data_IF_472055158277
#
_entry.id   IF_472055158277
#
_cell.length_a   1.000
_cell.length_b   1.000
_cell.length_c   1.000
_cell.angle_alpha   90.00
_cell.angle_beta   90.00
_cell.angle_gamma   90.00
#
_symmetry.space_group_name_H-M   'P 1'
#
loop_
_entity.id
_entity.type
_entity.pdbx_description
1 polymer ?
#
# COMPACT_ATOMS: atom_id res chain seq x y z
N UNK A 1 -10.81 -10.41 -13.86
CA UNK A 1 -10.88 -9.53 -14.86
C UNK A 1 -9.79 -9.88 -15.70
N UNK A 2 -9.34 -10.08 -16.52
CA UNK A 2 -7.76 -10.21 -17.07
C UNK A 2 -7.41 -8.86 -17.50
N UNK A 3 -6.11 -7.96 -16.50
CA UNK A 3 -5.28 -7.25 -16.72
C UNK A 3 -5.00 -7.45 -18.67
N UNK A 4 -5.33 -6.17 -19.76
CA UNK A 4 -4.35 -6.62 -20.70
C UNK A 4 -3.11 -6.13 -20.41
N UNK A 5 -2.16 -7.10 -20.88
CA UNK A 5 -0.75 -6.47 -21.48
C UNK A 5 -0.86 -5.87 -22.04
N UNK A 6 -0.50 -4.28 -22.13
CA UNK A 6 -0.97 -3.10 -23.06
C UNK A 6 1.13 -3.34 -23.19
N UNK A 7 1.78 -3.89 -22.19
CA UNK A 7 2.99 -3.37 -22.65
C UNK A 7 3.64 -4.51 -23.65
N UNK A 8 3.03 -5.25 -24.41
CA UNK A 8 3.49 -6.70 -25.28
C UNK A 8 4.41 -7.53 -24.56
N UNK A 9 4.42 -7.50 -23.28
CA UNK A 9 5.06 -8.77 -22.42
C UNK A 9 6.94 -7.94 -22.01
N UNK A 10 6.44 -6.43 -22.45
CA UNK A 10 8.02 -5.91 -22.27
C UNK A 10 8.48 -4.93 -21.00
N UNK A 11 7.42 -5.25 -19.90
CA UNK A 11 7.66 -4.34 -18.75
C UNK A 11 9.15 -4.63 -18.32
N UNK A 12 9.79 -5.64 -18.30
CA UNK A 12 11.17 -5.89 -17.52
C UNK A 12 11.96 -4.97 -18.35
N UNK A 13 11.81 -4.60 -19.26
CA UNK A 13 12.67 -3.80 -19.82
C UNK A 13 12.56 -2.04 -19.72
N UNK A 14 11.51 -1.96 -19.24
CA UNK A 14 10.93 -0.62 -18.73
C UNK A 14 12.14 0.09 -17.90
N UNK A 15 12.88 1.56 -17.64
CA UNK A 15 13.30 2.20 -16.35
C UNK A 15 12.87 2.31 -15.63
N UNK A 16 11.44 1.90 -14.95
CA UNK A 16 10.84 1.28 -13.71
C UNK A 16 11.51 0.10 -12.87
N UNK A 17 10.87 -0.85 -13.72
CA UNK A 17 11.33 -2.33 -13.81
C UNK A 17 12.83 -2.34 -13.41
N UNK A 18 13.40 -1.84 -14.09
CA UNK A 18 15.22 -1.46 -14.26
C UNK A 18 15.25 -0.83 -12.67
N UNK A 19 14.91 -0.25 -12.05
CA UNK A 19 14.79 0.59 -10.87
C UNK A 19 14.93 -0.06 -10.03
N UNK A 20 13.35 -0.96 -10.26
CA UNK A 20 13.08 -2.01 -8.74
C UNK A 20 14.04 -3.20 -8.24
N UNK A 21 14.33 -3.99 -10.03
CA UNK A 21 15.74 -4.41 -9.99
C UNK A 21 17.03 -4.03 -8.93
N UNK A 22 17.70 -3.02 -9.25
CA UNK A 22 18.56 -2.23 -8.44
C UNK A 22 18.08 -1.70 -6.95
N UNK A 23 16.54 -1.66 -6.76
CA UNK A 23 16.26 -1.06 -5.77
C UNK A 23 15.26 -1.89 -5.13
N UNK A 24 15.20 -3.56 -4.80
CA UNK A 24 14.47 -4.29 -4.15
C UNK A 24 13.41 -3.74 -3.77
N UNK A 25 12.20 -4.14 -3.47
CA UNK A 25 11.17 -4.35 -2.48
C UNK A 25 11.79 -5.07 -1.32
N UNK A 26 11.05 -5.07 -0.25
CA UNK A 26 10.93 -5.53 1.37
C UNK A 26 10.02 -6.90 0.87
N UNK A 27 9.40 -6.89 0.19
CA UNK A 27 8.14 -7.69 -0.39
C UNK A 27 8.60 -8.38 -1.46
N UNK A 28 8.51 -10.00 -1.87
CA UNK A 28 8.43 -10.81 -2.71
C UNK A 28 8.15 -10.44 -4.28
N UNK A 29 8.67 -10.27 -5.43
CA UNK A 29 7.91 -10.26 -6.64
C UNK A 29 7.29 -11.70 -6.88
N UNK A 30 5.97 -11.48 -7.48
CA UNK A 30 5.25 -12.69 -7.28
C UNK A 30 5.32 -13.30 -9.55
N UNK A 31 5.23 -11.77 -9.76
CA UNK A 31 5.49 -11.92 -11.81
C UNK A 31 5.86 -10.38 -12.07
N UNK A 32 7.02 -11.00 -12.49
CA UNK A 32 7.54 -10.14 -13.13
C UNK A 32 7.08 -9.74 -14.23
N UNK A 33 6.50 -10.48 -15.17
CA UNK A 33 5.73 -9.62 -16.62
C UNK A 33 4.33 -8.96 -16.00
N UNK A 34 3.83 -8.68 -14.25
CA UNK A 34 3.08 -7.58 -14.22
C UNK A 34 3.68 -6.73 -13.48
N UNK A 35 4.88 -6.90 -12.96
CA UNK A 35 5.40 -5.97 -11.97
C UNK A 35 4.39 -6.75 -10.54
N UNK A 36 4.13 -8.11 -10.20
CA UNK A 36 3.06 -7.94 -9.18
C UNK A 36 3.78 -8.58 -8.03
N UNK A 37 3.32 -7.66 -6.89
CA UNK A 37 4.05 -7.87 -5.70
C UNK A 37 3.04 -7.82 -4.32
N UNK A 38 3.41 -8.68 -2.79
CA UNK A 38 2.32 -8.39 -2.07
C UNK A 38 2.80 -6.81 -1.36
N UNK A 39 1.67 -6.29 -1.21
CA UNK A 39 1.80 -5.15 -0.38
C UNK A 39 0.88 -5.07 0.49
N UNK A 40 1.11 -4.07 1.84
CA UNK A 40 0.04 -4.28 3.14
C UNK A 40 -0.42 -3.17 2.76
N UNK A 41 -2.01 -3.69 3.16
CA UNK A 41 -3.13 -1.92 3.46
C UNK A 41 -3.83 -2.26 4.75
N UNK A 42 -3.54 -1.09 5.19
CA UNK A 42 -4.00 -0.68 6.45
C UNK A 42 -5.13 0.52 6.45
N UNK A 43 -6.43 -0.58 7.26
CA UNK A 43 -7.64 0.73 8.13
C UNK A 43 -8.51 0.55 8.73
N UNK A 44 -9.40 1.07 9.01
CA UNK A 44 -10.51 0.82 9.76
C UNK A 44 -11.00 -0.15 9.74
N UNK A 45 -11.92 -1.16 10.90
CA UNK A 45 -12.22 -2.39 10.44
C UNK A 45 -13.54 -2.06 9.49
N UNK A 46 -14.28 -1.15 9.44
CA UNK A 46 -15.55 -0.80 8.64
C UNK A 46 -14.92 -1.08 7.47
N UNK A 47 -14.07 -0.17 7.28
CA UNK A 47 -13.32 0.09 5.91
C UNK A 47 -12.92 -1.86 5.23
N UNK A 48 -11.77 -2.44 6.46
CA UNK A 48 -11.74 -3.86 5.70
C UNK A 48 -12.74 -4.69 5.48
N UNK A 49 -13.96 -4.43 6.32
CA UNK A 49 -15.33 -5.60 5.37
C UNK A 49 -15.85 -5.12 4.52
N UNK A 50 -15.80 -3.53 4.00
CA UNK A 50 -16.09 -3.15 2.58
C UNK A 50 -15.43 -3.39 1.65
N UNK A 51 -13.85 -3.19 1.86
CA UNK A 51 -13.08 -3.66 0.51
C UNK A 51 -12.65 -5.26 0.65
N UNK A 52 -13.16 -6.09 1.74
CA UNK A 52 -13.14 -7.46 1.78
C UNK A 52 -14.50 -8.39 1.03
N UNK A 53 -15.42 -7.64 0.97
CA UNK A 53 -16.97 -8.01 0.12
C UNK A 53 -17.07 -7.44 -0.93
N UNK A 54 -16.77 -5.71 -1.06
CA UNK A 54 -16.73 -5.09 -2.78
C UNK A 54 -15.52 -5.20 -3.55
N UNK A 55 -14.41 -5.32 -3.08
CA UNK A 55 -12.65 -4.84 -3.61
C UNK A 55 -13.11 -3.10 -3.32
N UNK A 56 -11.39 -2.87 -3.98
CA UNK A 56 -11.15 -1.82 -4.20
C UNK A 56 -12.28 -0.76 -4.91
N UNK A 57 -12.46 0.47 -4.79
CA UNK A 57 -13.52 0.78 -5.60
C UNK A 57 -13.29 2.89 -5.38
N UNK A 58 -12.19 2.76 -7.08
CA UNK A 58 -11.49 4.13 -7.08
C UNK A 58 -12.53 5.60 -7.02
N UNK A 59 -14.19 5.10 -7.09
CA UNK A 59 -14.96 6.51 -7.65
C UNK A 59 -15.13 7.01 -5.65
N UNK A 60 -14.85 6.44 -4.87
CA UNK A 60 -15.29 6.41 -3.62
C UNK A 60 -13.89 6.52 -2.62
N UNK A 61 -12.70 6.34 -3.25
CA UNK A 61 -11.68 6.89 -2.54
C UNK A 61 -11.08 8.30 -1.53
N UNK A 62 -10.63 8.29 -0.89
CA UNK A 62 -9.84 9.13 -0.11
C UNK A 62 -9.12 9.99 -0.79
N UNK A 63 -9.80 11.08 -1.23
CA UNK A 63 -8.94 12.31 -2.22
C UNK A 63 -8.19 12.93 -1.79
N UNK A 64 -7.31 12.93 -0.56
CA UNK A 64 -6.65 13.27 0.31
C UNK A 64 -5.11 12.90 0.58
N UNK A 65 -4.92 11.65 -0.10
CA UNK A 65 -4.01 11.41 -0.52
C UNK A 65 -2.64 12.13 -0.82
N UNK A 66 -1.04 11.87 -0.68
CA UNK A 66 -0.49 12.99 -1.58
C UNK A 66 -0.38 12.69 -3.02
N UNK A 67 -0.35 11.14 -3.02
CA UNK A 67 -0.82 11.01 -4.65
C UNK A 67 -2.35 10.81 -4.97
N UNK A 68 -3.03 11.47 -4.38
CA UNK A 68 -4.79 11.85 -5.08
C UNK A 68 -5.67 10.36 -4.80
N UNK A 69 -6.62 10.20 -4.99
CA UNK A 69 -7.74 9.77 -5.09
C UNK A 69 -7.21 7.98 -5.81
N UNK A 70 -6.66 7.65 -5.08
CA UNK A 70 -5.97 6.17 -5.24
C UNK A 70 -6.27 4.93 -3.91
N UNK A 71 -5.71 3.92 -4.15
CA UNK A 71 -5.58 2.30 -3.52
C UNK A 71 -4.09 2.86 -2.97
N UNK A 72 -3.90 2.93 -1.75
CA UNK A 72 -2.90 3.62 -0.74
C UNK A 72 -2.13 2.33 -0.36
N UNK A 73 -0.82 1.43 -0.57
CA UNK A 73 -0.51 0.21 -0.51
C UNK A 73 1.26 0.43 -0.09
N UNK A 74 1.73 -0.49 0.96
CA UNK A 74 2.76 -0.12 1.49
C UNK A 74 3.93 -1.62 1.81
N UNK A 75 4.87 -1.69 1.21
CA UNK A 75 6.16 -2.96 1.64
C UNK A 75 6.46 -3.35 2.62
N UNK A 76 6.25 -1.97 4.02
CA UNK A 76 6.22 -2.04 5.14
C UNK A 76 5.12 -2.13 5.67
N UNK A 77 4.77 -3.07 6.48
CA UNK A 77 3.72 -3.57 7.28
C UNK A 77 3.36 -2.25 8.44
N UNK A 78 4.74 -2.12 9.21
CA UNK A 78 4.63 -1.05 9.81
C UNK A 78 4.50 0.55 9.55
N UNK A 79 4.64 1.06 8.10
CA UNK A 79 3.63 2.32 7.61
C UNK A 79 2.58 2.01 7.30
N UNK A 80 1.79 0.56 6.83
CA UNK A 80 0.51 0.31 6.54
C UNK A 80 -0.53 0.40 8.22
N UNK A 81 0.27 -0.19 9.06
CA UNK A 81 -0.21 -0.17 10.67
C UNK A 81 -0.24 0.93 10.98
N UNK A 82 -0.10 2.28 10.58
CA UNK A 82 -0.26 3.42 10.80
C UNK A 82 -1.37 4.09 11.20
N UNK A 83 -2.13 3.45 10.13
CA UNK A 83 -3.51 3.98 9.20
C UNK A 83 -4.98 2.97 10.02
N UNK A 84 -4.24 1.80 10.76
CA UNK A 84 -5.00 1.08 11.64
C UNK A 84 -5.44 1.70 13.16
N UNK A 85 -6.65 2.33 13.31
CA UNK A 85 -6.68 2.60 14.32
C UNK A 85 -7.21 1.41 15.60
N UNK A 86 -7.14 2.02 17.23
CA UNK A 86 -7.22 0.80 18.11
C UNK A 86 -8.76 0.74 18.20
N UNK A 87 -8.71 -0.58 18.34
CA UNK A 87 -9.86 -1.50 18.27
C UNK A 87 -11.35 -0.83 19.08
N UNK A 88 -10.41 -1.00 20.29
CA UNK A 88 -11.32 -0.05 21.35
C UNK A 88 -12.31 1.38 21.53
N UNK A 89 -11.60 2.01 21.00
CA UNK A 89 -11.87 3.70 21.26
C UNK A 89 -11.40 4.34 19.28
N UNK A 90 -11.11 3.40 18.69
CA UNK A 90 -11.24 4.18 17.24
C UNK A 90 -10.27 4.87 16.94
N UNK A 91 -9.64 5.43 17.72
CA UNK A 91 -8.72 6.72 17.61
C UNK A 91 -7.21 6.25 17.05
N UNK A 92 -6.18 7.04 17.32
CA UNK A 92 -4.75 6.65 16.87
C UNK A 92 -4.20 5.98 15.71
N UNK A 93 -4.97 6.59 14.56
CA UNK A 93 -4.28 6.16 13.46
C UNK A 93 -3.96 7.60 13.17
N UNK A 94 -3.14 7.54 11.74
CA UNK A 94 -2.57 9.22 11.43
C UNK A 94 -3.90 9.99 10.67
N UNK A 95 -5.07 9.42 10.48
CA UNK A 95 -5.81 10.18 10.28
C UNK A 95 -7.02 10.49 11.26
N UNK A 96 -7.02 10.31 12.61
CA UNK A 96 -7.52 10.61 13.36
C UNK A 96 -6.68 10.91 14.49
N UNK A 97 -6.94 12.20 14.94
CA UNK A 97 -6.76 12.50 16.39
C UNK A 97 -7.79 12.41 17.39
N UNK A 98 -7.85 12.09 18.74
CA UNK A 98 -6.70 12.15 19.39
C UNK A 98 -5.80 11.07 19.63
N UNK A 99 -4.67 10.88 20.20
CA UNK A 99 -4.54 9.91 20.70
C UNK A 99 -4.75 8.97 21.73
N UNK A 100 -4.94 7.83 21.20
CA UNK A 100 -5.36 6.68 21.97
C UNK A 100 -5.18 6.79 23.43
N UNK A 101 -5.90 6.56 24.25
CA UNK A 101 -6.08 6.25 26.04
C UNK A 101 -6.27 5.38 26.03
N UNK A 102 -6.55 4.11 25.83
CA UNK A 102 -6.96 2.78 26.35
C UNK A 102 -6.31 1.83 27.09
N UNK A 103 -5.79 1.60 28.00
CA UNK A 103 -5.29 0.81 28.96
C UNK A 103 -4.97 -0.42 27.73
N UNK A 104 -3.74 -1.40 28.12
CA UNK A 104 -3.75 -2.88 27.38
C UNK A 104 -3.99 -2.53 26.02
N UNK A 105 -3.32 -1.36 25.31
CA UNK A 105 -3.55 -1.47 23.48
C UNK A 105 -2.81 -3.17 23.32
N UNK A 106 -2.03 -3.80 24.02
CA UNK A 106 -1.48 -5.04 23.44
C UNK A 106 -2.40 -6.56 23.48
N UNK A 107 -3.56 -6.10 24.50
CA UNK A 107 -4.63 -7.10 24.34
C UNK A 107 -5.34 -7.08 22.88
N UNK A 108 -5.60 -5.88 22.41
CA UNK A 108 -6.12 -5.57 21.03
C UNK A 108 -5.62 -6.47 20.00
N UNK A 109 -6.56 -6.96 19.11
CA UNK A 109 -6.34 -7.55 18.42
C UNK A 109 -6.63 -6.47 16.77
N UNK A 110 -5.27 -6.27 16.02
CA UNK A 110 -5.65 -5.28 15.03
C UNK A 110 -5.39 -6.73 13.70
N UNK A 111 -5.62 -5.70 12.51
CA UNK A 111 -6.03 -6.07 11.24
C UNK A 111 -5.82 -5.81 10.06
N UNK A 112 -4.78 -6.24 8.88
CA UNK A 112 -4.11 -5.24 8.26
C UNK A 112 -4.73 -6.84 7.37
N UNK A 113 -5.00 -5.95 6.22
CA UNK A 113 -4.67 -6.84 4.76
C UNK A 113 -3.69 -6.91 3.79
N UNK A 114 -2.81 -8.32 3.20
CA UNK A 114 -2.22 -8.22 2.34
C UNK A 114 -2.83 -8.46 0.80
N UNK A 115 -2.32 -7.36 -0.26
CA UNK A 115 -2.90 -7.69 -1.46
C UNK A 115 -1.52 -8.12 -2.01
N UNK A 116 -2.37 -9.25 -2.65
CA UNK A 116 -1.49 -9.05 -4.69
C UNK A 116 -2.24 -7.98 -5.44
N UNK A 117 -0.77 -6.95 -5.52
CA UNK A 117 -0.91 -5.58 -6.50
C UNK A 117 -0.15 -6.14 -7.50
N UNK A 118 -0.76 -5.30 -8.75
CA UNK A 118 -0.05 -5.55 -10.24
C UNK A 118 -0.05 -4.08 -10.40
N UNK A 119 1.35 -3.68 -10.59
CA UNK A 119 1.68 -2.46 -10.23
C UNK A 119 1.93 -1.80 -11.67
N UNK A 120 2.13 -2.67 -12.79
CA UNK A 120 2.91 -2.59 -13.67
C UNK A 120 3.98 -1.44 -14.58
N UNK A 121 3.89 -0.75 -15.22
CA UNK A 121 4.67 0.06 -15.21
C UNK A 121 4.62 1.39 -14.43
N UNK A 122 5.51 1.70 -13.53
CA UNK A 122 5.78 2.35 -12.19
C UNK A 122 5.94 3.49 -12.48
N UNK A 123 5.08 4.76 -12.31
CA UNK A 123 5.58 6.09 -12.12
C UNK A 123 6.82 6.38 -10.54
N UNK A 124 7.88 6.46 -11.03
CA UNK A 124 8.58 6.75 -9.54
C UNK A 124 8.77 8.54 -9.17
N UNK A 125 8.12 8.68 -8.05
CA UNK A 125 8.06 9.63 -7.69
C UNK A 125 9.22 9.91 -6.65
N UNK A 126 10.46 10.58 -6.59
CA UNK A 126 11.51 11.17 -5.81
C UNK A 126 10.81 12.60 -5.23
N UNK A 127 10.60 13.27 -6.22
CA UNK A 127 10.40 14.96 -5.82
C UNK A 127 8.87 14.79 -5.76
N UNK A 128 8.22 15.26 -4.99
CA UNK A 128 7.29 15.89 -4.31
C UNK A 128 6.76 17.20 -4.74
N UNK A 129 5.47 16.78 -5.54
CA UNK A 129 4.99 18.20 -6.01
C UNK A 129 3.39 17.96 -5.98
N UNK A 130 2.16 19.26 -5.24
CA UNK A 130 0.70 18.65 -5.23
C UNK A 130 0.07 18.74 -5.47
N UNK A 131 0.28 19.55 -6.73
CA UNK A 131 -0.16 20.12 -7.51
C UNK A 131 -0.37 19.29 -9.48
N UNK A 132 0.71 18.28 -9.14
CA UNK A 132 0.83 17.42 -10.17
C UNK A 132 0.12 16.03 -9.59
N UNK A 133 0.22 15.74 -8.12
CA UNK A 133 0.11 14.40 -7.61
C UNK A 133 -1.33 14.22 -6.86
N UNK A 134 -1.28 15.53 -6.00
CA UNK A 134 -2.65 15.61 -5.11
C UNK A 134 -3.81 16.24 -6.22
N UNK A 135 -3.87 17.01 -6.58
CA UNK A 135 -4.29 17.68 -7.87
C UNK A 135 -4.31 19.40 -6.69
N UNK A 136 -5.25 20.36 -7.57
CA UNK A 136 -5.80 21.73 -6.89
C UNK A 136 -6.19 21.67 -5.51
N UNK A 137 -7.11 21.06 -5.53
CA UNK A 137 -7.75 21.04 -4.58
C UNK A 137 -8.66 19.50 -4.27
N UNK A 138 -9.85 19.70 -2.94
CA UNK A 138 -10.85 18.20 -3.11
C UNK A 138 -11.78 18.27 -3.79
N UNK A 139 -12.22 18.98 -4.89
CA UNK A 139 -13.00 19.08 -5.53
C UNK A 139 -12.26 18.72 -6.87
N UNK A 140 -10.87 19.02 -7.19
CA UNK A 140 -10.04 18.92 -8.38
C UNK A 140 -8.78 17.62 -8.03
N UNK A 141 -9.37 16.50 -7.59
CA UNK A 141 -8.72 15.47 -7.46
C UNK A 141 -7.90 14.88 -8.08
N UNK A 142 -6.27 14.22 -8.37
CA UNK A 142 -6.16 13.66 -9.47
C UNK A 142 -6.29 12.17 -8.74
N UNK A 143 -6.91 11.28 -9.41
CA UNK A 143 -7.65 10.01 -9.31
C UNK A 143 -6.80 8.91 -10.09
N UNK A 144 -5.75 9.24 -10.91
CA UNK A 144 -5.18 8.25 -12.23
C UNK A 144 -3.93 8.55 -12.12
N UNK A 145 -2.88 8.05 -12.98
CA UNK A 145 -1.37 7.75 -12.72
C UNK A 145 -1.41 9.16 -13.40
N UNK A 146 0.06 9.82 -13.63
CA UNK A 146 0.51 10.18 -14.57
C UNK A 146 0.52 9.80 -15.85
N UNK A 147 0.52 10.71 -16.87
CA UNK A 147 1.29 10.32 -18.24
C UNK A 147 2.53 10.35 -18.38
N UNK A 148 2.96 9.27 -19.03
CA UNK A 148 4.11 8.96 -19.55
C UNK A 148 4.69 10.22 -20.47
N UNK A 149 6.09 10.41 -20.25
CA UNK A 149 6.88 11.76 -21.01
C UNK A 149 6.58 11.34 -22.62
N UNK A 150 6.20 11.98 -23.28
CA UNK A 150 6.35 12.03 -24.30
C UNK A 150 5.44 11.07 -25.55
N UNK A 151 4.38 10.58 -24.45
CA UNK A 151 3.04 9.55 -25.29
C UNK A 151 1.56 9.93 -24.19
N UNK A 152 0.87 9.26 -25.29
CA UNK A 152 -0.45 9.83 -24.79
C UNK A 152 -0.91 8.55 -23.25
N UNK A 153 0.40 7.48 -23.76
CA UNK A 153 -0.19 6.52 -22.31
C UNK A 153 -0.08 7.27 -21.16
N UNK A 154 -0.85 6.84 -20.28
CA UNK A 154 -0.79 6.93 -18.33
C UNK A 154 0.26 5.41 -18.17
N UNK A 155 1.28 5.94 -16.90
CA UNK A 155 1.73 4.90 -16.06
C UNK A 155 0.54 4.04 -15.57
N UNK A 156 1.15 2.94 -14.75
CA UNK A 156 -0.18 2.26 -14.44
C UNK A 156 -0.42 2.16 -13.18
N UNK A 157 1.20 2.60 -12.22
CA UNK A 157 0.39 2.70 -10.73
C UNK A 157 1.62 4.04 -10.26
N UNK A 158 1.75 4.43 -8.84
CA UNK A 158 2.33 5.51 -8.67
C UNK A 158 3.21 4.81 -7.24
N UNK A 159 4.71 4.96 -6.92
CA UNK A 159 5.41 4.84 -6.20
C UNK A 159 6.13 5.47 -5.70
N UNK A 160 5.19 6.54 -4.47
CA UNK A 160 6.34 7.32 -3.81
C UNK A 160 8.11 7.11 -3.29
N UNK A 161 8.88 7.44 -3.73
CA UNK A 161 10.02 6.68 -3.08
C UNK A 161 10.52 7.57 -1.78
N UNK A 162 11.21 6.77 -1.02
CA UNK A 162 11.33 6.85 0.57
C UNK A 162 12.86 7.98 0.64
N UNK A 163 13.02 8.70 1.85
CA UNK A 163 14.20 9.42 1.60
C UNK A 163 15.59 7.96 1.76
N UNK A 164 15.32 7.11 2.17
CA UNK A 164 17.11 6.18 2.15
C UNK A 164 17.26 6.14 0.83
N UNK A 165 15.98 5.88 -0.11
CA UNK A 165 16.42 6.01 -1.77
C UNK A 165 16.44 7.07 -2.29
N UNK A 166 16.55 8.20 -1.54
CA UNK A 166 16.90 9.42 -2.57
C UNK A 166 15.36 10.28 -2.77
N UNK A 167 14.20 9.82 -2.27
CA UNK A 167 12.56 10.55 -1.99
C UNK A 167 13.01 11.85 -1.31
N UNK A 168 11.85 13.01 -1.00
CA UNK A 168 12.19 13.93 -0.48
C UNK A 168 11.30 14.42 0.39
N UNK A 169 10.19 13.01 0.73
CA UNK A 169 8.90 13.47 1.34
C UNK A 169 9.02 12.17 2.57
N UNK A 170 9.08 11.29 1.90
CA UNK A 170 8.28 9.87 2.36
C UNK A 170 9.89 9.23 3.36
N UNK A 171 8.99 8.71 4.44
CA UNK A 171 10.23 7.70 5.48
C UNK A 171 10.00 6.12 4.98
N UNK A 172 8.84 5.38 4.06
CA UNK A 172 8.57 4.53 3.66
C UNK A 172 8.05 4.67 2.63
N UNK A 173 8.32 3.73 1.53
CA UNK A 173 7.79 3.67 -0.05
C UNK A 173 6.33 3.65 0.38
N UNK A 174 5.46 4.11 -0.70
CA UNK A 174 4.43 4.22 -0.93
C UNK A 174 3.85 3.98 -2.28
N UNK A 175 2.75 2.84 -2.52
CA UNK A 175 2.53 2.65 -3.57
C UNK A 175 0.87 3.11 -3.98
N UNK A 176 0.33 3.40 -5.38
CA UNK A 176 -0.58 3.94 -5.20
C UNK A 176 -1.35 3.41 -6.47
N UNK A 177 -2.26 2.32 -6.63
CA UNK A 177 -2.87 1.91 -7.91
C UNK A 177 -4.18 2.82 -8.33
N UNK A 178 -4.68 2.77 -9.02
CA UNK A 178 -6.24 3.92 -9.42
C UNK A 178 -7.12 3.15 -10.23
N UNK A 179 -7.04 1.55 -10.27
CA UNK A 179 -7.95 0.67 -11.15
C UNK A 179 -8.41 -0.60 -9.74
N UNK A 180 -9.60 -0.98 -9.83
CA UNK A 180 -10.19 -1.85 -9.35
C UNK A 180 -9.77 -3.46 -9.08
N UNK A 181 -9.10 -3.53 -10.80
CA UNK A 181 -8.77 -4.84 -10.80
C UNK A 181 -7.23 -5.11 -10.21
N UNK A 182 -6.46 -4.06 -10.43
CA UNK A 182 -5.01 -4.13 -9.87
C UNK A 182 -4.83 -4.38 -8.81
N UNK A 183 -5.73 -4.42 -7.29
CA UNK A 183 -5.46 -5.41 -6.33
C UNK A 183 -6.18 -6.39 -5.78
N UNK A 184 -5.29 -7.57 -5.12
CA UNK A 184 -6.70 -8.73 -4.93
C UNK A 184 -6.14 -8.54 -3.43
N UNK A 185 -7.06 -8.59 -2.42
CA UNK A 185 -7.26 -9.06 -0.89
C UNK A 185 -6.38 -10.74 -0.77
N UNK A 186 -5.53 -10.80 -0.34
CA UNK A 186 -5.06 -12.39 -0.61
C UNK A 186 -4.87 -13.09 0.43
N UNK A 187 -4.71 -11.96 1.83
CA UNK A 187 -4.49 -12.56 3.20
C UNK A 187 -5.18 -11.26 4.09
N UNK A 188 -6.12 -12.04 5.00
CA UNK A 188 -6.22 -11.32 6.23
C UNK A 188 -5.18 -11.64 7.43
N UNK A 189 -4.55 -10.87 7.70
CA UNK A 189 -3.32 -10.98 9.01
C UNK A 189 -4.60 -10.29 10.29
N UNK A 190 -4.14 -11.05 10.90
CA UNK A 190 -4.74 -10.80 12.68
C UNK A 190 -3.33 -10.70 13.71
N UNK A 191 -3.54 -9.48 14.41
CA UNK A 191 -1.84 -9.11 15.13
C UNK A 191 -2.34 -8.59 16.11
N UNK A 192 -1.13 -8.55 16.79
CA UNK A 192 -1.34 -7.89 18.39
C UNK A 192 -0.11 -6.57 18.39
N UNK A 193 -0.25 -5.39 18.71
CA UNK A 193 0.64 -4.62 18.77
C UNK A 193 1.67 -4.80 19.92
N UNK A 194 2.89 -5.06 20.24
CA UNK A 194 3.66 -5.48 21.63
C UNK A 194 3.92 -3.89 21.63
N UNK A 195 4.32 -3.76 23.04
CA UNK A 195 5.11 -2.62 23.89
C UNK A 195 5.78 -3.13 24.13
N UNK A 196 6.29 -4.00 24.13
CA UNK A 196 8.32 -4.60 24.54
C UNK A 196 9.18 -3.87 23.13
N UNK A 197 10.07 -3.22 23.98
CA UNK A 197 10.67 -2.74 22.62
C UNK A 197 12.04 -4.18 22.59
N UNK A 198 11.86 -4.94 21.24
CA UNK A 198 12.46 -5.63 20.48
C UNK A 198 14.51 -4.70 20.38
N UNK A 199 15.13 -4.93 20.96
CA UNK A 199 16.43 -4.53 20.77
C UNK A 199 16.88 -4.24 19.53
N UNK A 200 17.89 -3.62 18.72
CA UNK A 200 18.60 -3.97 17.05
C UNK A 200 18.97 -5.30 17.35
N UNK A 201 18.19 -6.25 16.64
CA UNK A 201 18.33 -7.52 16.23
C UNK A 201 17.85 -8.13 15.22
N UNK A 202 18.19 -7.60 13.90
CA UNK A 202 18.47 -7.99 12.60
C UNK A 202 17.21 -7.55 11.78
N UNK A 203 17.65 -7.45 10.51
CA UNK A 203 16.93 -7.64 9.43
C UNK A 203 15.73 -8.37 9.08
N UNK A 204 14.43 -7.50 8.52
CA UNK A 204 13.03 -7.49 8.04
C UNK A 204 13.17 -8.89 7.27
N UNK A 205 13.23 -9.92 7.72
CA UNK A 205 12.84 -11.56 7.37
C UNK A 205 11.19 -10.86 8.42
N UNK A 206 10.18 -10.69 7.47
CA UNK A 206 9.07 -11.08 8.09
C UNK A 206 8.87 -12.44 9.33
N UNK A 207 9.10 -12.38 10.43
CA UNK A 207 8.75 -13.52 11.49
C UNK A 207 7.42 -13.99 10.97
N UNK A 208 7.03 -14.38 9.81
CA UNK A 208 5.96 -15.26 9.64
C UNK A 208 6.15 -16.66 11.12
N UNK A 209 7.15 -16.38 11.53
CA UNK A 209 7.52 -18.06 12.51
C UNK A 209 7.64 -17.21 13.64
N UNK A 210 5.94 -16.68 14.27
CA UNK A 210 5.57 -17.29 16.08
C UNK A 210 4.16 -16.68 16.41
N UNK A 211 3.37 -15.99 14.86
CA UNK A 211 2.18 -16.38 15.22
C UNK A 211 1.46 -17.62 15.30
N UNK A 212 1.10 -18.21 16.61
CA UNK A 212 0.42 -19.35 16.77
C UNK A 212 -0.56 -19.23 15.76
N UNK A 213 -1.05 -19.71 14.45
CA UNK A 213 -1.17 -19.29 13.67
C UNK A 213 -2.58 -20.03 13.56
N UNK A 214 -3.57 -19.72 14.24
CA UNK A 214 -5.42 -20.38 14.12
C UNK A 214 -5.59 -19.43 12.62
N UNK A 215 -5.32 -20.02 11.69
CA UNK A 215 -5.59 -20.17 10.10
C UNK A 215 -6.98 -21.04 9.88
N UNK A 216 -8.05 -19.88 10.46
CA UNK A 216 -9.17 -20.12 10.09
C UNK A 216 -9.58 -19.47 8.62
N UNK A 217 -9.23 -20.18 7.56
CA UNK A 217 -9.76 -20.47 6.33
C UNK A 217 -11.14 -20.26 6.44
N UNK A 218 -11.44 -18.70 6.07
CA UNK A 218 -12.96 -18.98 5.74
C UNK A 218 -13.41 -19.31 4.34
N UNK A 219 -13.36 -20.39 3.43
CA UNK A 219 -13.71 -20.63 1.90
C UNK A 219 -15.20 -20.19 1.56
N UNK A 220 -15.14 -19.30 1.11
CA UNK A 220 -16.78 -19.15 0.37
C UNK A 220 -16.88 -19.97 -0.64
#
# INVERSE_FOLDING_TARGET
>A
KRIMDRNNNRLEDLESSRYLQNHPLLVPLLDVKANEYWLFHGSDSKIHQVLLKNGYDPRVSNVWGMFGGGFYLAENSSKSNQYIPCPGCQQNCISHEPHCKCKKQEDFQYLIILYRTLLGDVHIVKEYKSEIYRGTDVHHPVRRPPQRKNSEELYDSVMGECRKYGGDRLNYREFVVYDAGQAYPEYVIQFKRSTKKIGPQFDMKCVIDSCHTLLTTYSS
#
